data_IF_378175872851
#
_entry.id   IF_378175872851
#
_cell.length_a   1.000
_cell.length_b   1.000
_cell.length_c   1.000
_cell.angle_alpha   90.00
_cell.angle_beta   90.00
_cell.angle_gamma   90.00
#
_symmetry.space_group_name_H-M   'P 1'
#
loop_
_entity.id
_entity.type
_entity.pdbx_description
1 polymer ?
#
# COMPACT_ATOMS: atom_id res chain seq x y z
N UNK A 1 -20.61 73.10 0.75
CA UNK A 1 -19.90 74.16 -0.35
C UNK A 1 -19.79 75.40 0.40
N UNK A 2 -19.13 76.33 0.11
CA UNK A 2 -17.80 75.70 -0.58
C UNK A 2 -16.93 74.90 -0.17
N UNK A 3 -15.75 74.34 -0.75
CA UNK A 3 -14.85 74.35 -1.95
C UNK A 3 -13.92 75.43 -1.65
N UNK A 4 -12.63 74.99 -1.76
CA UNK A 4 -11.89 74.12 -3.06
C UNK A 4 -10.83 73.97 -2.15
N UNK A 5 -9.31 73.06 -2.62
CA UNK A 5 -9.12 72.08 -3.33
C UNK A 5 -8.50 70.99 -3.12
N UNK A 6 -7.85 69.83 -3.94
CA UNK A 6 -7.26 69.34 -5.14
C UNK A 6 -5.94 70.46 -5.36
N UNK A 7 -4.58 69.58 -5.59
CA UNK A 7 -3.88 69.04 -5.92
C UNK A 7 -3.00 67.64 -4.98
N UNK A 8 -3.00 66.92 -5.86
CA UNK A 8 -1.65 66.84 -7.40
C UNK A 8 -0.31 66.30 -6.52
N UNK A 9 0.32 64.91 -6.59
CA UNK A 9 1.37 64.25 -6.75
C UNK A 9 0.86 63.21 -7.20
N UNK A 10 1.24 62.56 -8.60
CA UNK A 10 1.88 61.29 -8.42
C UNK A 10 3.41 60.95 -8.45
N UNK A 11 3.25 59.63 -7.77
CA UNK A 11 4.77 59.24 -8.00
C UNK A 11 4.89 57.73 -7.77
N UNK A 12 5.32 57.20 -8.91
CA UNK A 12 6.04 56.17 -9.33
C UNK A 12 6.09 56.13 -10.55
N UNK A 13 7.47 55.42 -10.77
CA UNK A 13 8.20 54.21 -9.65
C UNK A 13 9.41 54.46 -9.29
N UNK A 14 10.41 53.35 -8.35
CA UNK A 14 11.24 53.38 -8.36
C UNK A 14 11.56 51.93 -7.45
N UNK A 15 12.87 51.16 -8.33
CA UNK A 15 12.87 49.98 -7.64
C UNK A 15 14.08 49.31 -6.88
N UNK A 16 13.61 47.81 -5.86
CA UNK A 16 14.76 47.48 -5.05
C UNK A 16 13.54 47.71 -3.81
N UNK A 17 13.62 47.08 -2.30
CA UNK A 17 14.22 45.68 -2.73
C UNK A 17 13.77 44.65 -2.70
N UNK A 18 14.61 43.39 -2.88
CA UNK A 18 13.86 42.38 -3.03
C UNK A 18 13.21 41.58 -1.86
N UNK A 19 12.10 40.60 -2.70
CA UNK A 19 11.15 39.76 -1.91
C UNK A 19 12.64 38.78 -0.95
N UNK A 20 12.24 38.92 0.44
CA UNK A 20 13.52 38.28 1.39
C UNK A 20 12.10 37.06 1.30
N UNK A 21 13.15 35.64 0.49
CA UNK A 21 12.34 34.11 0.14
C UNK A 21 12.53 33.45 1.82
N UNK A 22 11.16 33.88 2.43
CA UNK A 22 10.96 33.08 3.79
C UNK A 22 11.84 31.56 3.22
N UNK A 23 12.77 31.62 4.09
CA UNK A 23 13.82 29.95 3.80
C UNK A 23 12.41 28.77 3.72
N UNK A 24 12.14 28.30 2.73
CA UNK A 24 11.65 27.05 2.56
C UNK A 24 12.51 26.04 2.93
N UNK A 25 12.49 25.80 3.96
CA UNK A 25 13.34 24.56 5.41
C UNK A 25 12.77 23.14 4.16
N UNK A 26 13.70 22.40 4.03
CA UNK A 26 13.12 21.46 2.93
C UNK A 26 12.46 20.76 4.26
N UNK A 27 11.50 20.21 4.24
CA UNK A 27 10.78 19.03 4.66
C UNK A 27 11.45 17.98 5.76
N UNK A 28 11.71 18.05 7.02
CA UNK A 28 12.23 17.11 7.49
C UNK A 28 12.30 15.36 7.11
N UNK A 29 13.64 15.27 6.74
CA UNK A 29 13.60 13.25 6.12
C UNK A 29 12.43 13.11 6.53
N UNK A 30 11.73 12.12 4.96
CA UNK A 30 10.99 11.59 4.94
C UNK A 30 11.15 9.85 5.96
N UNK A 31 10.74 9.55 6.99
CA UNK A 31 11.47 7.95 7.58
C UNK A 31 11.83 7.16 6.99
N UNK A 32 13.14 6.35 7.07
CA UNK A 32 13.76 5.60 6.23
C UNK A 32 13.04 4.23 6.12
N UNK A 33 12.49 4.31 5.01
CA UNK A 33 12.26 2.96 4.05
C UNK A 33 11.69 1.68 5.36
N UNK A 34 9.82 2.27 5.20
CA UNK A 34 9.42 1.21 5.43
C UNK A 34 9.61 -0.18 4.45
N UNK A 35 10.36 -1.31 5.18
CA UNK A 35 11.20 -1.93 4.58
C UNK A 35 10.06 -2.94 3.23
N UNK A 36 10.99 -2.77 2.30
CA UNK A 36 10.71 -4.13 1.38
C UNK A 36 10.46 -5.15 1.73
N UNK A 37 9.90 -5.65 3.19
CA UNK A 37 9.72 -7.00 3.60
C UNK A 37 8.94 -7.80 2.07
N UNK A 38 9.76 -8.32 1.38
CA UNK A 38 9.52 -8.71 -0.11
C UNK A 38 8.13 -9.81 0.19
N UNK A 39 7.17 -9.15 -0.72
CA UNK A 39 5.87 -10.09 -0.81
C UNK A 39 6.19 -10.79 -0.96
N UNK A 40 5.86 -11.81 -0.76
CA UNK A 40 6.26 -13.40 -1.66
C UNK A 40 5.31 -13.31 -2.45
N UNK A 41 6.35 -13.76 -3.82
CA UNK A 41 5.68 -13.16 -5.03
C UNK A 41 4.72 -14.58 -5.49
N UNK A 42 3.61 -14.37 -5.68
CA UNK A 42 2.20 -14.81 -5.83
C UNK A 42 2.83 -16.15 -7.00
N UNK A 43 3.92 -16.06 -7.87
CA UNK A 43 4.34 -17.46 -8.58
C UNK A 43 5.10 -18.29 -7.93
N UNK A 44 5.42 -17.73 -6.72
CA UNK A 44 6.82 -19.13 -5.45
C UNK A 44 5.41 -20.14 -4.77
N UNK A 45 4.50 -19.62 -4.97
CA UNK A 45 3.62 -20.50 -4.47
C UNK A 45 2.78 -21.23 -5.29
N UNK A 46 2.56 -20.79 -6.48
CA UNK A 46 2.12 -21.75 -7.77
C UNK A 46 2.94 -22.98 -7.97
N UNK A 47 4.14 -22.45 -7.51
CA UNK A 47 5.35 -23.75 -7.79
C UNK A 47 5.14 -24.55 -7.26
N UNK A 48 4.80 -23.84 -5.42
CA UNK A 48 5.08 -24.88 -4.71
C UNK A 48 3.66 -26.24 -4.58
N UNK A 49 2.25 -25.28 -5.33
CA UNK A 49 1.33 -26.29 -6.17
C UNK A 49 1.75 -27.14 -7.02
N UNK A 50 2.38 -26.40 -7.95
CA UNK A 50 2.42 -27.02 -8.93
C UNK A 50 3.60 -28.04 -9.15
N UNK A 51 4.66 -28.41 -8.37
CA UNK A 51 5.43 -29.53 -8.18
C UNK A 51 4.70 -30.76 -8.30
N UNK A 52 4.37 -31.27 -9.50
CA UNK A 52 3.63 -32.18 -9.27
C UNK A 52 4.38 -33.78 -9.14
N UNK A 53 5.10 -33.72 -8.22
CA UNK A 53 5.85 -35.55 -7.81
C UNK A 53 4.08 -36.05 -7.22
N UNK A 54 3.76 -37.05 -7.49
CA UNK A 54 2.36 -37.69 -6.90
C UNK A 54 2.47 -37.53 -5.33
N UNK A 55 1.49 -37.10 -4.82
CA UNK A 55 0.69 -37.29 -3.69
C UNK A 55 0.87 -38.24 -2.63
N UNK A 56 1.01 -39.30 -3.76
CA UNK A 56 1.22 -40.86 -3.26
C UNK A 56 2.45 -41.40 -2.76
N UNK A 57 3.37 -40.56 -2.80
CA UNK A 57 5.05 -40.94 -2.18
C UNK A 57 5.12 -39.95 -1.49
N UNK A 58 4.27 -39.44 -1.04
CA UNK A 58 4.45 -38.18 0.25
C UNK A 58 4.88 -39.26 1.50
N UNK A 59 6.11 -39.18 2.19
CA UNK A 59 6.29 -39.67 4.02
C UNK A 59 5.42 -39.16 4.72
N UNK A 60 4.55 -39.55 6.01
CA UNK A 60 4.00 -38.93 6.95
C UNK A 60 4.72 -37.47 7.54
N UNK A 61 5.97 -37.96 6.93
CA UNK A 61 7.10 -36.39 7.36
C UNK A 61 7.46 -35.20 6.38
N UNK A 62 7.09 -35.81 5.15
CA UNK A 62 6.99 -34.84 4.14
C UNK A 62 5.42 -33.90 4.21
N UNK A 63 4.30 -34.77 4.55
CA UNK A 63 3.01 -33.73 5.33
C UNK A 63 3.13 -32.87 5.96
N UNK A 64 3.78 -33.38 6.96
CA UNK A 64 4.05 -32.44 8.01
C UNK A 64 4.83 -31.46 7.79
N UNK A 65 6.00 -31.57 6.68
CA UNK A 65 6.70 -30.26 6.54
C UNK A 65 5.74 -29.80 5.54
N UNK A 66 5.32 -30.30 4.50
CA UNK A 66 4.11 -29.25 3.81
C UNK A 66 2.85 -28.65 4.09
N UNK A 67 2.75 -29.84 5.08
CA UNK A 67 1.58 -28.77 6.26
C UNK A 67 2.01 -27.78 6.84
N UNK A 68 3.12 -27.99 7.58
CA UNK A 68 3.17 -26.94 8.96
C UNK A 68 4.28 -25.72 8.11
N UNK A 69 4.55 -26.26 6.86
CA UNK A 69 5.07 -24.75 5.46
C UNK A 69 3.79 -23.90 5.11
N UNK A 70 2.83 -25.13 4.60
CA UNK A 70 1.06 -23.91 4.82
C UNK A 70 0.45 -23.34 5.32
N UNK A 71 0.80 -23.74 6.75
CA UNK A 71 0.13 -23.27 8.03
C UNK A 71 0.87 -21.87 7.85
N UNK A 72 2.02 -22.08 7.94
CA UNK A 72 3.27 -20.77 8.51
C UNK A 72 2.95 -19.61 7.09
N UNK A 73 2.80 -19.84 5.99
CA UNK A 73 2.10 -18.52 5.03
C UNK A 73 0.53 -18.63 5.53
N UNK A 74 -0.30 -19.37 5.80
CA UNK A 74 -1.78 -19.08 5.44
C UNK A 74 -1.75 -17.57 6.55
N UNK A 75 -0.81 -18.33 7.82
CA UNK A 75 -1.04 -17.15 8.84
C UNK A 75 -0.32 -15.33 8.80
N UNK A 76 0.71 -15.90 7.76
CA UNK A 76 1.17 -14.47 6.72
C UNK A 76 0.35 -13.99 6.08
N UNK A 77 -0.25 -14.91 5.41
CA UNK A 77 -1.38 -13.79 4.57
C UNK A 77 -2.68 -13.41 5.60
N UNK A 78 -2.98 -14.04 6.59
CA UNK A 78 -3.79 -13.59 7.51
C UNK A 78 -3.34 -12.19 7.76
N UNK A 79 -2.35 -12.04 8.26
CA UNK A 79 -1.83 -10.88 8.96
C UNK A 79 -1.64 -10.01 7.30
N UNK A 80 -1.65 -9.97 6.47
CA UNK A 80 -1.03 -9.03 5.22
C UNK A 80 -2.47 -8.90 5.07
N UNK A 81 -3.94 -9.49 5.17
CA UNK A 81 -5.04 -8.89 5.06
C UNK A 81 -5.50 -8.59 5.79
N UNK A 82 -5.40 -8.40 7.30
CA UNK A 82 -5.67 -7.89 8.14
C UNK A 82 -5.35 -6.52 8.49
N UNK A 83 -4.33 -6.14 7.86
CA UNK A 83 -3.18 -5.09 7.62
C UNK A 83 -4.29 -4.01 6.57
N UNK A 84 -4.21 -4.50 5.30
CA UNK A 84 -5.51 -4.23 3.81
C UNK A 84 -6.19 -3.31 4.44
N UNK A 85 -7.03 -4.59 5.11
CA UNK A 85 -8.40 -4.27 5.05
C UNK A 85 -8.76 -3.06 6.32
N UNK A 86 -7.75 -2.79 7.26
CA UNK A 86 -7.93 -2.40 8.25
C UNK A 86 -6.73 -0.58 7.74
N UNK A 87 -5.90 -0.54 6.82
CA UNK A 87 -5.97 0.77 5.99
C UNK A 87 -6.87 0.60 5.10
N UNK A 88 -7.36 -0.05 3.92
CA UNK A 88 -8.73 0.40 3.67
C UNK A 88 -9.84 0.75 4.55
N UNK A 89 -10.14 0.15 5.79
CA UNK A 89 -10.95 0.91 6.90
C UNK A 89 -10.71 2.44 7.60
N UNK A 90 -9.34 2.68 7.05
CA UNK A 90 -8.81 4.20 7.58
C UNK A 90 -8.96 5.05 6.77
N UNK A 91 -9.19 4.56 4.90
CA UNK A 91 -9.38 5.66 3.71
C UNK A 91 -11.17 5.81 4.05
N UNK A 92 -11.43 7.19 3.97
CA UNK A 92 -12.37 7.74 4.08
C UNK A 92 -13.60 7.39 3.06
N UNK A 93 -14.65 7.02 2.99
CA UNK A 93 -15.32 6.53 1.59
C UNK A 93 -15.98 7.31 1.01
N UNK A 94 -16.00 8.83 1.34
CA UNK A 94 -15.91 9.47 0.15
C UNK A 94 -14.50 10.19 -0.74
N UNK A 95 -14.96 10.42 -1.83
CA UNK A 95 -13.67 10.28 -2.84
C UNK A 95 -13.50 11.62 -3.51
N UNK A 96 -14.11 12.79 -2.89
CA UNK A 96 -14.34 13.72 -3.19
C UNK A 96 -12.74 14.40 -2.29
N UNK A 97 -12.11 15.46 -3.09
CA UNK A 97 -11.28 15.88 -2.68
C UNK A 97 -9.92 14.53 -2.86
N UNK A 98 -9.89 13.64 -3.16
CA UNK A 98 -8.88 12.32 -3.20
C UNK A 98 -8.05 12.80 -4.82
N UNK A 99 -6.66 13.14 -4.73
CA UNK A 99 -5.79 13.10 -5.94
C UNK A 99 -6.12 11.73 -6.77
N UNK A 100 -5.63 11.97 -7.90
CA UNK A 100 -5.53 10.84 -8.99
C UNK A 100 -4.35 9.75 -7.87
N UNK A 101 -3.25 10.12 -7.87
CA UNK A 101 -2.54 8.98 -6.96
C UNK A 101 -3.15 8.01 -6.17
N UNK A 102 -3.74 8.99 -4.98
CA UNK A 102 -4.76 8.26 -3.83
C UNK A 102 -5.65 7.25 -4.35
N UNK A 103 -6.75 7.78 -5.26
CA UNK A 103 -7.47 6.40 -5.95
C UNK A 103 -6.67 5.36 -6.49
N UNK A 104 -5.78 5.93 -7.48
CA UNK A 104 -4.90 4.79 -7.56
C UNK A 104 -4.10 3.63 -6.69
N UNK A 105 -3.64 4.34 -5.46
CA UNK A 105 -3.36 3.22 -3.98
C UNK A 105 -4.68 2.64 -3.54
N UNK A 106 -5.48 3.17 -3.72
CA UNK A 106 -6.83 2.38 -3.41
C UNK A 106 -6.74 0.91 -3.88
N UNK A 107 -7.25 1.74 -5.42
CA UNK A 107 -7.47 0.33 -6.37
C UNK A 107 -6.30 -0.74 -6.20
N UNK A 108 -4.94 0.02 -6.28
CA UNK A 108 -3.92 -1.39 -6.09
C UNK A 108 -4.15 -1.68 -4.75
N UNK A 109 -4.12 -1.52 -3.26
CA UNK A 109 -4.69 -1.77 -2.38
C UNK A 109 -5.93 -3.18 -2.22
N UNK A 110 -7.02 -2.46 -2.81
CA UNK A 110 -8.27 -3.58 -3.19
C UNK A 110 -7.76 -4.62 -4.14
N UNK A 111 -7.01 -4.37 -5.17
CA UNK A 111 -6.75 -5.95 -6.10
C UNK A 111 -5.38 -6.37 -5.43
N UNK A 112 -4.63 -5.90 -4.48
CA UNK A 112 -3.69 -6.83 -3.37
C UNK A 112 -4.62 -7.71 -2.10
N UNK A 113 -5.68 -7.14 -1.79
CA UNK A 113 -6.60 -7.63 -0.88
C UNK A 113 -7.03 -8.53 -1.45
N UNK A 114 -7.57 -8.69 -2.98
CA UNK A 114 -8.54 -10.04 -3.37
C UNK A 114 -7.33 -10.93 -4.19
N UNK A 115 -6.28 -10.57 -4.43
CA UNK A 115 -5.03 -11.83 -4.58
C UNK A 115 -4.68 -12.23 -3.22
N UNK A 116 -4.41 -11.91 -2.28
CA UNK A 116 -4.12 -12.18 -0.94
C UNK A 116 -5.26 -13.36 -0.77
N UNK A 117 -6.92 -13.28 -0.61
CA UNK A 117 -7.79 -13.71 -0.94
C UNK A 117 -7.65 -15.17 -1.28
N UNK A 118 -7.56 -14.95 -2.51
CA UNK A 118 -7.46 -15.98 -3.40
C UNK A 118 -6.47 -17.05 -2.77
N UNK A 119 -4.96 -16.53 -3.06
CA UNK A 119 -3.72 -16.99 -2.41
C UNK A 119 -4.32 -18.27 -1.12
N UNK A 120 -5.11 -17.26 -0.10
CA UNK A 120 -5.71 -18.40 0.77
C UNK A 120 -6.41 -18.83 0.25
N UNK A 121 -7.33 -19.01 -0.32
CA UNK A 121 -8.21 -20.03 -0.49
C UNK A 121 -7.35 -21.56 -0.97
N UNK A 122 -6.56 -21.14 -2.08
CA UNK A 122 -5.74 -22.28 -2.32
C UNK A 122 -5.04 -22.30 -1.15
N UNK A 123 -4.25 -22.00 -0.76
CA UNK A 123 -3.73 -22.72 0.54
C UNK A 123 -4.53 -23.76 1.30
N UNK A 124 -6.00 -23.13 1.96
CA UNK A 124 -6.74 -23.53 2.66
C UNK A 124 -7.13 -24.99 2.10
N UNK A 125 -7.56 -24.65 0.53
CA UNK A 125 -7.48 -26.51 -0.41
C UNK A 125 -6.61 -27.36 -0.46
N UNK A 126 -5.20 -27.06 -0.71
CA UNK A 126 -4.09 -27.60 -0.68
C UNK A 126 -3.84 -28.43 0.99
N UNK A 127 -4.19 -27.70 2.17
CA UNK A 127 -4.37 -28.18 3.11
C UNK A 127 -5.16 -28.90 3.99
N UNK A 128 -6.79 -28.82 2.71
CA UNK A 128 -7.53 -30.26 3.05
C UNK A 128 -7.45 -31.39 2.26
N UNK A 129 -6.74 -31.35 1.13
CA UNK A 129 -6.19 -32.37 0.71
C UNK A 129 -4.88 -32.51 1.30
N UNK A 130 -4.12 -32.47 1.97
CA UNK A 130 -2.76 -33.13 2.63
C UNK A 130 -3.25 -33.73 4.35
N UNK A 131 -4.83 -33.56 4.68
CA UNK A 131 -5.43 -34.38 5.85
C UNK A 131 -6.53 -35.36 5.37
N UNK A 132 -6.66 -35.96 4.41
CA UNK A 132 -7.36 -36.69 4.19
C UNK A 132 -6.60 -38.09 3.48
#
# INVERSE_FOLDING_TARGET
APASSLQSSEDVPGPGHPLEVAEIKPYGELPPSMSAASSPKVPAIARLLGQGGSDQDLTDADVARKVSFLEGQLRRYCAERDSLETALRKLPSNSTGKSVAERRRIGEMQQRLADVERTMVEMKTGLRRLRQ
#
